data_IF_781108461657
#
_entry.id   IF_781108461657
#
_cell.length_a   1.000
_cell.length_b   1.000
_cell.length_c   1.000
_cell.angle_alpha   90.00
_cell.angle_beta   90.00
_cell.angle_gamma   90.00
#
_symmetry.space_group_name_H-M   'P 1'
#
loop_
_entity.id
_entity.type
_entity.pdbx_description
1 polymer ?
#
# COMPACT_ATOMS: atom_id res chain seq x y z
N UNK A 1 -56.31 28.13 -29.97
CA UNK A 1 -56.26 28.78 -28.21
C UNK A 1 -57.50 30.13 -28.82
N UNK A 2 -58.35 29.90 -28.07
CA UNK A 2 -59.06 31.11 -28.61
C UNK A 2 -58.21 32.37 -28.60
N UNK A 3 -59.05 33.23 -29.31
CA UNK A 3 -57.98 34.43 -29.80
C UNK A 3 -58.28 36.09 -28.84
N UNK A 4 -59.28 35.17 -27.36
CA UNK A 4 -59.25 36.44 -26.79
C UNK A 4 -58.37 36.80 -26.01
N UNK A 5 -58.55 38.49 -26.33
CA UNK A 5 -57.58 39.21 -25.89
C UNK A 5 -57.56 39.77 -24.11
N UNK A 6 -57.62 38.71 -22.90
CA UNK A 6 -57.82 38.53 -21.48
C UNK A 6 -57.32 40.10 -21.14
N UNK A 7 -56.06 40.77 -21.28
CA UNK A 7 -56.14 41.89 -21.08
C UNK A 7 -56.97 42.98 -21.46
N UNK A 8 -57.44 43.08 -22.66
CA UNK A 8 -58.59 44.06 -22.98
C UNK A 8 -59.61 44.02 -22.07
N UNK A 9 -60.34 42.65 -21.82
CA UNK A 9 -61.52 42.35 -21.47
C UNK A 9 -60.89 42.45 -19.47
N UNK A 10 -59.96 42.60 -19.10
CA UNK A 10 -59.70 42.77 -17.73
C UNK A 10 -59.72 44.55 -17.91
N UNK A 11 -59.04 45.42 -19.00
CA UNK A 11 -59.46 46.77 -18.46
C UNK A 11 -60.81 46.93 -19.05
N UNK A 12 -61.60 46.29 -19.85
CA UNK A 12 -63.23 47.11 -19.96
C UNK A 12 -63.57 46.88 -18.53
N UNK A 13 -63.89 45.57 -17.84
CA UNK A 13 -64.06 44.63 -16.72
C UNK A 13 -63.51 45.73 -15.62
N UNK A 14 -62.49 46.32 -15.42
CA UNK A 14 -62.14 47.05 -14.84
C UNK A 14 -62.74 48.70 -14.71
N UNK A 15 -62.87 49.16 -16.08
CA UNK A 15 -63.93 50.46 -15.86
C UNK A 15 -64.79 50.60 -15.94
N UNK A 16 -65.72 49.52 -15.54
CA UNK A 16 -67.11 49.73 -15.26
C UNK A 16 -67.34 49.07 -13.65
N UNK A 17 -68.42 49.80 -12.95
CA UNK A 17 -68.36 49.95 -11.73
C UNK A 17 -69.02 47.88 -11.45
N UNK A 18 -68.25 47.42 -10.21
CA UNK A 18 -68.07 45.93 -9.76
C UNK A 18 -69.63 45.65 -9.23
N UNK A 19 -70.77 46.60 -9.00
CA UNK A 19 -72.11 46.38 -8.35
C UNK A 19 -72.52 44.74 -8.95
N UNK A 20 -73.38 44.37 -7.70
CA UNK A 20 -73.38 43.23 -8.54
C UNK A 20 -75.04 43.88 -8.83
N UNK A 21 -75.73 42.81 -10.31
CA UNK A 21 -76.83 43.14 -10.90
C UNK A 21 -77.89 41.87 -11.06
N UNK A 22 -79.25 42.79 -10.72
CA UNK A 22 -80.03 41.66 -10.88
C UNK A 22 -81.34 41.76 -12.48
N UNK A 23 -82.01 41.10 -11.86
CA UNK A 23 -82.89 41.06 -13.30
C UNK A 23 -84.34 41.63 -13.41
N UNK A 24 -84.66 42.76 -13.60
CA UNK A 24 -85.85 43.56 -13.42
C UNK A 24 -86.99 42.83 -14.55
N UNK A 25 -88.53 42.07 -14.05
CA UNK A 25 -89.22 41.69 -15.03
C UNK A 25 -90.25 43.06 -15.23
N UNK A 26 -90.46 43.70 -16.07
CA UNK A 26 -91.49 44.88 -16.43
C UNK A 26 -92.59 44.45 -16.93
N UNK A 27 -92.86 43.26 -16.96
CA UNK A 27 -94.16 42.64 -17.90
C UNK A 27 -94.25 43.02 -19.39
N UNK A 28 -94.94 42.22 -20.20
CA UNK A 28 -95.10 42.34 -21.69
C UNK A 28 -93.89 41.65 -22.62
N UNK A 29 -92.70 40.85 -22.38
CA UNK A 29 -91.63 40.35 -22.06
C UNK A 29 -90.24 41.28 -22.12
N UNK A 30 -90.60 42.61 -21.78
CA UNK A 30 -89.64 43.54 -21.64
C UNK A 30 -88.92 43.23 -20.04
N UNK A 31 -87.71 42.87 -20.43
CA UNK A 31 -86.61 42.46 -19.50
C UNK A 31 -85.72 43.51 -19.26
N UNK A 32 -85.09 44.28 -17.98
CA UNK A 32 -84.07 44.81 -17.33
C UNK A 32 -82.92 44.52 -16.76
N UNK A 33 -81.60 44.70 -17.01
CA UNK A 33 -80.81 44.23 -15.88
C UNK A 33 -80.78 45.93 -15.15
N UNK A 34 -81.06 45.83 -13.92
CA UNK A 34 -80.47 46.81 -12.73
C UNK A 34 -78.84 46.34 -12.01
N UNK A 35 -79.05 47.72 -11.34
CA UNK A 35 -78.12 47.30 -9.76
C UNK A 35 -78.94 46.45 -8.66
N UNK A 36 -78.43 45.51 -8.49
CA UNK A 36 -78.67 45.14 -7.16
C UNK A 36 -79.49 45.62 -5.82
N UNK A 37 -80.22 45.74 -5.31
CA UNK A 37 -80.72 46.26 -4.51
C UNK A 37 -81.24 48.33 -4.09
N UNK A 38 -80.70 48.37 -6.11
CA UNK A 38 -81.30 49.57 -6.50
C UNK A 38 -83.01 49.75 -6.75
N UNK A 39 -83.73 49.00 -6.67
CA UNK A 39 -85.39 48.75 -6.93
C UNK A 39 -86.09 49.40 -5.61
N UNK A 40 -86.52 50.69 -5.61
CA UNK A 40 -87.19 50.97 -5.03
C UNK A 40 -88.97 51.16 -5.24
N UNK A 41 -90.14 50.49 -4.69
CA UNK A 41 -91.42 51.19 -4.98
C UNK A 41 -92.01 51.41 -3.66
N UNK A 42 -92.46 52.61 -4.73
CA UNK A 42 -93.46 53.99 -4.06
C UNK A 42 -95.18 53.77 -4.35
N UNK A 43 -96.04 54.02 -3.77
CA UNK A 43 -97.20 53.89 -4.11
C UNK A 43 -97.77 53.89 -5.61
N UNK A 44 -97.03 55.14 -6.49
CA UNK A 44 -97.53 55.43 -7.75
C UNK A 44 -96.06 55.84 -8.45
N UNK A 45 -94.78 55.09 -8.10
CA UNK A 45 -93.84 55.32 -8.64
C UNK A 45 -92.50 54.14 -8.43
N UNK A 46 -91.53 53.90 -9.21
CA UNK A 46 -90.84 53.05 -9.15
C UNK A 46 -89.27 53.24 -9.33
N UNK A 47 -88.27 53.65 -8.75
CA UNK A 47 -87.10 54.64 -8.95
C UNK A 47 -85.99 52.62 -9.21
N UNK A 48 -84.95 52.87 -9.79
CA UNK A 48 -83.76 52.22 -9.82
C UNK A 48 -82.67 52.26 -10.64
N UNK A 49 -81.66 51.98 -10.75
CA UNK A 49 -80.60 51.78 -11.60
C UNK A 49 -80.21 51.21 -12.69
N UNK A 50 -80.76 51.67 -14.23
CA UNK A 50 -80.80 50.46 -14.94
C UNK A 50 -79.07 50.50 -15.46
N UNK A 51 -78.62 48.73 -15.41
CA UNK A 51 -77.35 48.72 -16.49
C UNK A 51 -77.97 48.70 -18.24
N UNK A 52 -78.95 48.23 -18.32
CA UNK A 52 -79.63 47.76 -19.99
C UNK A 52 -81.14 48.40 -20.24
N UNK A 53 -80.92 49.14 -21.33
CA UNK A 53 -82.15 49.22 -21.69
C UNK A 53 -83.10 48.14 -22.27
N UNK A 54 -84.45 47.97 -22.39
CA UNK A 54 -84.77 46.71 -22.83
C UNK A 54 -84.47 45.69 -23.03
N UNK A 55 -84.34 44.34 -23.00
CA UNK A 55 -84.02 43.19 -23.38
C UNK A 55 -85.13 42.22 -23.42
N UNK A 56 -85.73 41.65 -24.78
CA UNK A 56 -86.98 40.74 -25.16
C UNK A 56 -87.11 39.38 -24.71
N UNK A 57 -85.55 39.24 -24.07
CA UNK A 57 -85.52 37.65 -23.40
C UNK A 57 -84.83 38.03 -21.88
N UNK A 58 -85.71 37.05 -21.32
CA UNK A 58 -85.17 36.98 -19.94
C UNK A 58 -83.57 36.05 -19.68
N UNK A 59 -83.67 34.96 -20.61
CA UNK A 59 -82.11 34.29 -20.80
C UNK A 59 -81.52 35.28 -20.62
N UNK A 60 -81.05 35.77 -21.55
CA UNK A 60 -80.10 36.91 -21.80
C UNK A 60 -79.88 37.96 -20.85
N UNK A 61 -81.03 38.30 -20.23
CA UNK A 61 -81.21 39.33 -19.05
C UNK A 61 -80.33 38.85 -17.83
N UNK A 62 -81.02 37.51 -17.82
CA UNK A 62 -80.28 36.59 -16.92
C UNK A 62 -78.65 36.17 -16.87
N UNK A 63 -78.40 36.07 -18.06
CA UNK A 63 -77.18 36.18 -18.41
C UNK A 63 -76.31 37.18 -17.89
N UNK A 64 -76.55 38.52 -18.79
CA UNK A 64 -75.32 39.45 -18.41
C UNK A 64 -75.96 40.00 -17.14
N UNK A 65 -76.59 39.77 -16.00
CA UNK A 65 -76.84 39.93 -14.77
C UNK A 65 -75.80 39.11 -13.94
N UNK A 66 -76.06 37.56 -14.15
CA UNK A 66 -74.88 36.61 -13.83
C UNK A 66 -73.54 37.07 -14.02
N UNK A 67 -73.04 37.27 -15.30
CA UNK A 67 -72.02 37.80 -15.75
C UNK A 67 -71.45 39.15 -15.65
N UNK A 68 -71.75 39.64 -14.63
CA UNK A 68 -70.87 41.15 -14.27
C UNK A 68 -69.48 41.15 -14.42
N UNK A 69 -68.98 42.92 -14.18
CA UNK A 69 -67.53 42.86 -14.37
C UNK A 69 -66.70 42.28 -13.06
N UNK A 70 -67.38 42.09 -11.99
CA UNK A 70 -66.93 41.60 -10.67
C UNK A 70 -66.79 40.06 -10.98
N UNK A 71 -67.77 39.45 -11.64
CA UNK A 71 -67.84 37.58 -11.91
C UNK A 71 -66.00 37.68 -12.82
N UNK A 72 -66.63 38.62 -14.14
CA UNK A 72 -65.20 38.59 -15.26
C UNK A 72 -64.14 38.32 -14.53
N UNK A 73 -64.03 39.47 -13.48
CA UNK A 73 -62.33 39.60 -13.10
C UNK A 73 -62.18 38.56 -12.20
N UNK A 74 -63.20 37.98 -11.10
CA UNK A 74 -63.11 36.71 -10.62
C UNK A 74 -62.35 35.58 -11.34
N UNK A 75 -63.03 35.69 -12.30
CA UNK A 75 -62.63 34.08 -13.12
C UNK A 75 -60.97 34.23 -14.31
N UNK A 76 -61.30 35.83 -14.43
CA UNK A 76 -59.56 36.32 -14.80
C UNK A 76 -58.63 36.13 -14.24
N UNK A 77 -58.91 36.43 -13.16
CA UNK A 77 -58.03 35.94 -11.73
C UNK A 77 -57.01 34.29 -11.17
N UNK A 78 -58.65 34.12 -11.29
CA UNK A 78 -58.62 32.45 -11.32
C UNK A 78 -57.80 31.68 -12.53
N UNK A 79 -58.10 32.43 -13.96
CA UNK A 79 -56.82 31.69 -15.14
C UNK A 79 -55.68 32.04 -14.76
N UNK A 80 -55.44 33.53 -14.36
CA UNK A 80 -54.27 34.09 -14.58
C UNK A 80 -53.29 33.21 -13.71
N UNK A 81 -54.00 32.71 -12.08
CA UNK A 81 -53.43 32.19 -10.88
C UNK A 81 -52.93 30.55 -11.39
N UNK A 82 -54.09 29.82 -12.20
CA UNK A 82 -53.74 28.82 -12.46
C UNK A 82 -52.67 29.11 -14.03
N UNK A 83 -52.52 29.77 -14.95
CA UNK A 83 -51.85 29.84 -16.23
C UNK A 83 -50.48 30.07 -15.29
N UNK A 84 -50.28 30.67 -14.29
CA UNK A 84 -48.77 30.72 -13.06
C UNK A 84 -48.34 29.26 -12.64
N UNK A 85 -49.68 28.54 -12.09
CA UNK A 85 -49.14 27.18 -11.32
C UNK A 85 -48.90 26.39 -12.53
N UNK A 86 -48.81 26.25 -13.94
CA UNK A 86 -48.60 26.03 -15.24
C UNK A 86 -47.23 26.01 -15.08
N UNK A 87 -47.04 26.83 -15.55
CA UNK A 87 -45.77 27.39 -15.76
C UNK A 87 -44.53 27.09 -14.80
N UNK A 88 -45.11 27.07 -13.23
CA UNK A 88 -44.08 26.87 -12.52
C UNK A 88 -43.92 25.38 -12.21
N UNK A 89 -45.16 24.49 -12.78
CA UNK A 89 -45.26 22.89 -13.16
C UNK A 89 -43.89 22.60 -13.99
N UNK A 90 -44.38 23.05 -14.96
CA UNK A 90 -43.52 22.86 -16.27
C UNK A 90 -41.93 23.63 -16.21
N UNK A 91 -41.65 24.01 -15.58
CA UNK A 91 -40.29 24.64 -14.46
C UNK A 91 -40.21 23.39 -13.88
N UNK A 92 -40.54 22.79 -12.78
CA UNK A 92 -40.26 22.05 -11.98
C UNK A 92 -39.84 20.45 -12.56
N UNK A 93 -41.05 20.30 -13.97
CA UNK A 93 -41.02 18.98 -14.31
C UNK A 93 -39.31 19.31 -15.11
N UNK A 94 -39.27 20.38 -15.75
CA UNK A 94 -38.13 20.72 -16.51
C UNK A 94 -36.44 20.29 -15.56
N UNK A 95 -36.55 20.86 -14.31
CA UNK A 95 -35.43 20.80 -13.42
C UNK A 95 -35.39 19.21 -13.14
N UNK A 96 -36.28 18.60 -12.57
CA UNK A 96 -36.71 17.41 -12.77
C UNK A 96 -36.15 16.22 -13.72
N UNK A 97 -36.38 16.28 -14.93
CA UNK A 97 -35.72 16.21 -15.60
C UNK A 97 -34.33 16.04 -15.92
N UNK A 98 -33.73 17.42 -15.91
CA UNK A 98 -32.52 17.77 -15.83
C UNK A 98 -31.59 16.85 -14.50
N UNK A 99 -32.03 16.96 -13.66
CA UNK A 99 -31.47 16.10 -12.42
C UNK A 99 -31.94 14.59 -12.37
N UNK A 100 -32.79 14.09 -13.02
CA UNK A 100 -32.86 12.67 -13.58
C UNK A 100 -31.85 12.33 -14.38
N UNK A 101 -31.96 12.73 -15.41
CA UNK A 101 -30.71 12.61 -16.38
C UNK A 101 -29.09 13.11 -16.05
N UNK A 102 -28.85 14.04 -15.25
CA UNK A 102 -27.74 13.54 -14.35
C UNK A 102 -27.33 12.69 -13.86
N UNK A 103 -28.24 12.25 -12.49
CA UNK A 103 -28.38 10.80 -11.95
C UNK A 103 -28.27 9.82 -12.53
N UNK A 104 -28.93 9.21 -13.80
CA UNK A 104 -28.54 8.24 -15.12
C UNK A 104 -27.05 7.98 -15.20
N UNK A 105 -26.68 9.24 -15.77
CA UNK A 105 -25.52 9.41 -16.01
C UNK A 105 -24.03 8.69 -14.99
N UNK A 106 -24.15 9.21 -13.92
CA UNK A 106 -23.84 8.96 -12.95
C UNK A 106 -23.89 7.76 -12.52
N UNK A 107 -25.17 6.86 -12.34
CA UNK A 107 -25.35 5.71 -11.90
C UNK A 107 -24.87 4.64 -12.57
N UNK A 108 -24.99 4.98 -14.37
CA UNK A 108 -24.31 4.25 -15.36
C UNK A 108 -22.69 4.36 -15.19
N UNK A 109 -21.78 4.85 -14.37
CA UNK A 109 -20.31 5.06 -14.83
C UNK A 109 -20.34 4.54 -13.17
N UNK A 110 -20.74 4.77 -12.22
CA UNK A 110 -21.00 3.58 -10.87
C UNK A 110 -20.81 1.99 -11.42
N UNK A 111 -22.00 1.80 -12.04
CA UNK A 111 -21.91 0.23 -12.63
C UNK A 111 -20.98 0.00 -13.74
N UNK A 112 -20.33 0.90 -14.59
CA UNK A 112 -19.32 0.52 -15.06
C UNK A 112 -18.18 -0.02 -14.36
N UNK A 113 -17.64 1.02 -13.31
CA UNK A 113 -16.44 1.03 -12.15
C UNK A 113 -16.82 -0.03 -11.66
N UNK A 114 -18.32 -0.86 -10.79
CA UNK A 114 -18.48 -1.90 -10.55
C UNK A 114 -17.78 -3.39 -11.04
N UNK A 115 -18.07 -3.22 -12.49
CA UNK A 115 -17.62 -4.33 -13.56
C UNK A 115 -16.28 -4.27 -13.46
N UNK A 116 -15.69 -3.46 -13.39
CA UNK A 116 -14.63 -3.04 -13.31
C UNK A 116 -13.25 -3.63 -12.26
N UNK A 117 -14.35 -3.32 -11.33
CA UNK A 117 -13.68 -4.06 -10.00
C UNK A 117 -14.08 -5.41 -10.02
N UNK A 118 -14.68 -6.06 -10.34
CA UNK A 118 -15.38 -6.97 -10.31
C UNK A 118 -14.18 -8.03 -11.14
N UNK A 119 -13.77 -7.94 -12.61
CA UNK A 119 -13.10 -7.98 -13.61
C UNK A 119 -11.27 -8.63 -12.31
N UNK A 120 -11.32 -7.65 -12.37
CA UNK A 120 -9.92 -6.97 -11.33
C UNK A 120 -9.54 -8.03 -10.42
N UNK A 121 -10.38 -8.28 -9.67
CA UNK A 121 -10.46 -9.35 -8.44
C UNK A 121 -10.54 -10.58 -8.76
N UNK A 122 -11.70 -11.08 -10.03
CA UNK A 122 -10.92 -12.23 -10.75
C UNK A 122 -9.97 -12.71 -11.54
N UNK A 123 -9.82 -11.43 -12.00
CA UNK A 123 -7.92 -11.74 -12.55
C UNK A 123 -6.84 -11.57 -11.48
N UNK A 124 -6.92 -11.03 -10.36
CA UNK A 124 -5.88 -10.79 -9.19
C UNK A 124 -6.37 -12.48 -8.58
N UNK A 125 -7.06 -12.70 -8.63
CA UNK A 125 -7.04 -14.39 -7.81
C UNK A 125 -6.73 -15.29 -8.72
N UNK A 126 -7.16 -15.33 -10.41
CA UNK A 126 -6.34 -16.38 -10.54
C UNK A 126 -5.07 -16.02 -10.68
N UNK A 127 -4.41 -14.80 -10.62
CA UNK A 127 -3.39 -14.77 -10.56
C UNK A 127 -2.29 -15.55 -9.41
N UNK A 128 -3.18 -14.98 -7.83
CA UNK A 128 -2.79 -15.77 -6.57
C UNK A 128 -2.83 -17.76 -6.88
N UNK A 129 -3.55 -18.14 -7.47
CA UNK A 129 -4.01 -18.90 -7.43
C UNK A 129 -2.59 -20.06 -8.35
N UNK A 130 -2.40 -19.10 -9.29
CA UNK A 130 -1.22 -19.52 -10.16
C UNK A 130 0.04 -19.54 -9.53
N UNK A 131 0.06 -18.55 -8.64
CA UNK A 131 1.62 -18.06 -7.90
C UNK A 131 1.39 -19.51 -6.34
N UNK A 132 0.56 -19.59 -5.58
CA UNK A 132 0.22 -20.65 -4.99
C UNK A 132 0.52 -21.85 -5.87
N UNK A 133 0.33 -22.93 -6.76
CA UNK A 133 0.80 -23.71 -7.39
C UNK A 133 1.95 -23.75 -7.52
N UNK A 134 2.64 -22.75 -8.22
CA UNK A 134 4.14 -22.81 -8.60
C UNK A 134 5.12 -22.56 -6.94
N UNK A 135 4.34 -21.74 -5.95
CA UNK A 135 5.50 -21.98 -4.53
C UNK A 135 5.17 -23.39 -4.24
N UNK A 136 4.01 -24.23 -3.88
CA UNK A 136 3.52 -25.71 -3.45
C UNK A 136 4.89 -26.84 -3.99
N UNK A 137 4.59 -26.79 -5.81
CA UNK A 137 5.42 -26.95 -6.53
C UNK A 137 7.21 -27.00 -6.00
N UNK A 138 7.82 -25.35 -5.53
CA UNK A 138 9.00 -25.21 -5.37
C UNK A 138 9.10 -25.93 -4.11
N UNK A 139 8.74 -25.76 -2.71
CA UNK A 139 8.45 -26.47 -1.86
C UNK A 139 8.86 -28.06 -1.92
N UNK A 140 7.75 -28.53 -3.06
CA UNK A 140 7.95 -29.86 -3.26
C UNK A 140 9.60 -30.46 -3.22
N UNK A 141 9.98 -29.46 -4.75
CA UNK A 141 11.43 -29.77 -5.28
C UNK A 141 12.29 -29.48 -4.07
N UNK A 142 12.37 -28.73 -3.39
CA UNK A 142 12.91 -28.23 -2.27
C UNK A 142 13.38 -29.44 -1.10
N UNK A 143 11.94 -30.09 -0.59
CA UNK A 143 11.74 -31.44 0.09
C UNK A 143 12.38 -32.82 -0.63
N UNK A 144 12.40 -32.71 -1.56
CA UNK A 144 12.87 -34.14 -2.84
C UNK A 144 14.19 -33.49 -2.44
N UNK A 145 14.80 -32.46 -2.64
CA UNK A 145 16.27 -32.07 -2.92
C UNK A 145 17.15 -32.15 -1.46
N UNK A 146 15.92 -32.30 -0.07
CA UNK A 146 16.94 -32.20 1.00
C UNK A 146 16.93 -34.28 0.96
N UNK A 147 16.18 -34.79 1.16
CA UNK A 147 16.12 -36.29 1.49
C UNK A 147 17.01 -36.97 -0.13
N UNK A 148 17.25 -36.35 -0.89
CA UNK A 148 18.21 -37.06 -2.30
C UNK A 148 19.47 -36.68 -1.65
N UNK A 149 19.86 -35.31 -0.84
CA UNK A 149 20.99 -34.81 0.10
C UNK A 149 21.30 -35.63 1.19
N UNK A 150 20.46 -35.70 1.96
CA UNK A 150 20.43 -36.57 3.29
C UNK A 150 20.78 -38.07 3.04
N UNK A 151 20.11 -38.60 2.00
CA UNK A 151 20.72 -39.79 1.28
C UNK A 151 22.23 -39.78 1.15
N UNK A 152 22.85 -38.88 0.43
CA UNK A 152 23.78 -38.70 -0.11
C UNK A 152 25.04 -38.78 1.04
N UNK A 153 24.28 -37.69 2.06
CA UNK A 153 25.36 -37.57 3.05
C UNK A 153 25.33 -39.19 4.13
N UNK A 154 24.40 -39.56 4.32
CA UNK A 154 24.81 -40.81 4.84
C UNK A 154 24.67 -41.61 4.53
N UNK A 155 25.26 -41.89 3.34
CA UNK A 155 26.15 -42.90 2.11
C UNK A 155 27.27 -42.60 2.63
N UNK A 156 27.72 -41.25 2.22
CA UNK A 156 29.17 -41.11 2.38
C UNK A 156 29.67 -41.14 3.71
N UNK A 157 28.92 -40.82 5.08
CA UNK A 157 29.40 -40.91 6.30
C UNK A 157 29.45 -42.44 6.75
N UNK A 158 28.67 -43.63 5.97
CA UNK A 158 28.77 -44.81 6.72
C UNK A 158 30.15 -45.42 5.91
N UNK A 159 30.04 -44.42 4.67
CA UNK A 159 31.76 -45.18 3.80
C UNK A 159 33.15 -44.92 4.69
N UNK A 160 32.92 -43.14 4.71
CA UNK A 160 33.98 -42.83 5.83
C UNK A 160 34.01 -43.56 6.96
N UNK A 161 32.77 -44.58 7.87
CA UNK A 161 33.05 -45.00 8.93
C UNK A 161 33.64 -46.32 8.94
N UNK A 162 32.95 -46.80 7.76
CA UNK A 162 34.12 -48.19 7.03
C UNK A 162 35.74 -47.82 6.88
N UNK A 163 35.91 -46.89 6.25
CA UNK A 163 37.28 -46.69 6.00
C UNK A 163 38.07 -46.53 7.53
N UNK A 164 37.89 -45.56 8.15
CA UNK A 164 38.41 -45.45 9.44
C UNK A 164 38.23 -46.58 10.04
N UNK A 165 37.68 -47.47 10.23
CA UNK A 165 37.28 -48.82 10.86
C UNK A 165 38.53 -49.50 10.45
N UNK A 166 38.76 -49.99 9.23
CA UNK A 166 39.79 -50.27 8.08
C UNK A 166 41.06 -49.86 8.48
N UNK A 167 41.40 -48.01 8.85
CA UNK A 167 42.53 -47.94 8.87
C UNK A 167 43.53 -48.60 9.72
N UNK A 168 44.34 -49.30 9.26
CA UNK A 168 45.51 -49.76 10.37
C UNK A 168 46.21 -48.30 10.92
N UNK A 169 45.97 -47.91 12.32
CA UNK A 169 46.51 -47.00 12.75
C UNK A 169 48.16 -47.81 13.31
N UNK A 170 49.08 -47.10 12.56
CA UNK A 170 50.55 -47.73 13.40
C UNK A 170 50.45 -46.91 14.52
N UNK A 171 50.02 -47.25 15.70
CA UNK A 171 49.72 -46.51 17.03
C UNK A 171 51.83 -46.73 17.79
N UNK A 172 52.54 -45.78 17.20
CA UNK A 172 53.44 -45.82 17.96
C UNK A 172 54.98 -45.83 17.11
N UNK A 173 55.06 -45.33 15.77
CA UNK A 173 56.28 -44.79 15.04
C UNK A 173 56.90 -43.85 15.87
N UNK A 174 57.97 -43.83 16.85
CA UNK A 174 58.34 -42.89 17.74
C UNK A 174 59.34 -43.89 17.33
N UNK A 175 60.88 -42.67 16.07
CA UNK A 175 61.78 -43.03 16.27
C UNK A 175 63.00 -42.20 16.76
N UNK A 176 64.47 -42.27 17.38
CA UNK A 176 65.46 -41.39 17.78
C UNK A 176 66.35 -41.03 16.81
N UNK A 177 66.05 -39.57 16.56
CA UNK A 177 67.64 -39.37 15.84
C UNK A 177 68.67 -39.05 16.69
N UNK A 178 69.68 -39.86 16.88
CA UNK A 178 70.76 -39.56 17.43
C UNK A 178 72.11 -39.02 16.61
N UNK A 179 72.65 -37.98 17.75
CA UNK A 179 73.41 -37.11 16.67
C UNK A 179 74.90 -36.85 17.84
N UNK A 180 76.02 -37.18 16.66
CA UNK A 180 77.45 -37.01 17.99
C UNK A 180 78.29 -36.30 16.60
N UNK A 181 79.65 -35.57 17.69
CA UNK A 181 79.91 -34.76 16.92
C UNK A 181 80.75 -35.24 15.89
N UNK A 182 80.73 -34.78 14.63
CA UNK A 182 82.03 -34.73 13.60
C UNK A 182 81.31 -36.39 12.62
N UNK A 183 79.98 -36.18 13.37
CA UNK A 183 79.51 -37.73 12.80
C UNK A 183 78.32 -37.27 11.86
N UNK A 184 77.74 -38.45 11.28
CA UNK A 184 76.27 -37.89 10.10
C UNK A 184 75.29 -38.43 11.36
N UNK A 185 73.90 -38.11 11.55
CA UNK A 185 72.80 -37.91 12.69
C UNK A 185 72.66 -39.60 11.74
N UNK A 186 71.93 -40.53 12.70
CA UNK A 186 71.45 -41.23 12.07
C UNK A 186 69.90 -41.44 12.87
N UNK A 187 69.05 -42.45 12.54
CA UNK A 187 67.62 -42.82 13.04
C UNK A 187 68.09 -44.12 13.81
N UNK A 188 67.83 -44.39 14.42
CA UNK A 188 67.14 -45.68 15.69
C UNK A 188 66.05 -45.51 15.96
N UNK A 189 65.47 -46.91 15.63
CA UNK A 189 64.06 -47.07 15.86
C UNK A 189 63.98 -47.87 17.63
N UNK A 190 63.24 -47.59 18.33
CA UNK A 190 63.59 -48.46 19.84
C UNK A 190 62.84 -49.52 19.55
N UNK A 191 63.65 -51.25 20.37
CA UNK A 191 63.26 -51.74 20.11
C UNK A 191 63.33 -52.62 21.71
N UNK A 192 62.30 -52.88 22.40
CA UNK A 192 61.62 -52.95 23.81
C UNK A 192 61.43 -51.43 24.73
N UNK A 193 62.26 -51.87 26.10
CA UNK A 193 61.89 -50.35 26.71
C UNK A 193 62.74 -49.31 26.28
N UNK A 194 61.95 -48.18 26.05
CA UNK A 194 62.43 -47.22 25.72
C UNK A 194 63.83 -46.16 26.32
N UNK A 195 63.52 -46.82 28.02
CA UNK A 195 64.71 -45.77 29.20
C UNK A 195 65.54 -46.59 29.07
N UNK A 196 65.60 -48.15 28.74
CA UNK A 196 66.63 -49.41 28.53
C UNK A 196 67.59 -49.16 27.36
N UNK A 197 67.41 -48.38 26.33
CA UNK A 197 67.53 -48.17 25.05
C UNK A 197 68.41 -47.22 24.67
N UNK A 198 67.37 -46.18 25.67
CA UNK A 198 68.25 -44.66 25.69
C UNK A 198 69.84 -44.70 26.58
N UNK A 199 69.83 -45.36 27.67
CA UNK A 199 70.76 -45.70 28.42
C UNK A 199 72.00 -46.29 27.73
N UNK A 200 71.67 -47.28 27.16
CA UNK A 200 73.00 -48.05 26.42
C UNK A 200 73.34 -47.10 25.28
N UNK A 201 72.54 -46.19 24.64
CA UNK A 201 73.12 -45.67 23.67
C UNK A 201 74.13 -44.74 24.07
N UNK A 202 73.45 -43.68 25.46
CA UNK A 202 74.40 -42.51 26.43
C UNK A 202 75.93 -43.68 27.06
N UNK A 203 75.53 -44.68 27.43
CA UNK A 203 75.97 -45.41 27.90
C UNK A 203 77.78 -45.58 27.12
N UNK A 204 77.33 -46.03 25.65
CA UNK A 204 78.49 -46.03 24.31
C UNK A 204 78.91 -44.68 24.09
N UNK A 205 78.13 -43.25 24.60
CA UNK A 205 79.14 -42.44 23.78
C UNK A 205 78.34 -41.20 24.94
N UNK A 206 79.47 -40.88 25.39
CA UNK A 206 78.53 -39.56 26.52
C UNK A 206 78.45 -38.29 25.80
N UNK A 207 78.76 -37.96 24.86
CA UNK A 207 78.58 -37.10 23.75
C UNK A 207 77.16 -36.77 23.06
N UNK A 208 76.80 -38.05 22.96
CA UNK A 208 75.77 -38.41 22.28
C UNK A 208 74.37 -37.39 22.73
N UNK A 209 73.76 -36.56 21.48
CA UNK A 209 72.51 -36.07 21.64
C UNK A 209 71.24 -36.70 20.66
N UNK A 210 70.29 -37.15 21.50
CA UNK A 210 69.18 -37.78 21.34
C UNK A 210 67.83 -36.78 20.93
N UNK A 211 67.26 -36.65 19.91
CA UNK A 211 65.99 -36.06 19.49
C UNK A 211 65.00 -37.58 19.51
N UNK A 212 63.76 -37.18 20.33
CA UNK A 212 62.68 -38.22 20.10
C UNK A 212 62.03 -37.59 19.49
N UNK A 213 61.70 -38.16 17.98
CA UNK A 213 61.15 -37.48 17.30
C UNK A 213 59.82 -38.70 16.65
N UNK A 214 58.41 -37.70 17.72
CA UNK A 214 57.18 -38.80 16.99
C UNK A 214 56.32 -38.53 16.09
N UNK A 215 56.53 -39.23 14.91
CA UNK A 215 55.43 -39.06 13.60
C UNK A 215 53.98 -39.11 14.15
N UNK A 216 52.98 -38.19 14.28
CA UNK A 216 51.85 -38.64 14.23
C UNK A 216 51.17 -37.70 12.33
N UNK A 217 50.32 -38.93 11.82
CA UNK A 217 49.54 -39.12 10.66
C UNK A 217 48.09 -39.76 10.74
N UNK A 218 47.03 -39.28 10.98
CA UNK A 218 46.12 -39.34 9.36
C UNK A 218 45.07 -39.28 9.55
N UNK A 219 44.35 -37.84 8.65
CA UNK A 219 43.13 -37.51 9.05
C UNK A 219 42.42 -36.50 8.12
N UNK A 220 41.41 -36.93 7.57
CA UNK A 220 40.86 -35.98 6.20
C UNK A 220 40.95 -34.88 6.61
N UNK A 221 42.36 -34.13 6.13
CA UNK A 221 42.37 -32.48 6.24
C UNK A 221 43.93 -32.04 5.68
N UNK A 222 44.77 -33.06 5.42
CA UNK A 222 46.07 -32.94 3.90
C UNK A 222 46.65 -31.85 5.37
N UNK A 223 47.27 -31.95 6.60
CA UNK A 223 48.56 -31.45 7.26
C UNK A 223 49.69 -31.89 6.83
N UNK A 224 50.65 -32.01 5.82
CA UNK A 224 51.89 -32.96 6.19
C UNK A 224 52.51 -32.87 7.00
N UNK A 225 53.20 -34.20 7.54
CA UNK A 225 54.20 -35.00 8.22
C UNK A 225 55.30 -35.14 7.49
N UNK A 226 56.50 -34.16 8.30
CA UNK A 226 57.63 -34.75 7.74
C UNK A 226 57.73 -35.85 8.21
N UNK A 227 58.87 -36.82 7.01
CA UNK A 227 59.14 -38.21 7.52
C UNK A 227 60.51 -38.16 8.19
N UNK A 228 61.04 -39.05 8.63
CA UNK A 228 62.51 -38.93 9.25
C UNK A 228 63.60 -38.67 8.18
N UNK A 229 63.15 -38.83 7.08
CA UNK A 229 64.49 -39.19 6.14
C UNK A 229 64.01 -37.13 5.44
N UNK A 230 63.14 -36.95 5.72
CA UNK A 230 63.03 -35.15 5.27
C UNK A 230 62.97 -34.68 6.18
N UNK A 231 62.90 -34.62 7.56
CA UNK A 231 63.71 -33.75 9.13
C UNK A 231 65.41 -34.25 8.91
N UNK A 232 65.69 -35.16 8.13
CA UNK A 232 67.18 -35.50 8.39
C UNK A 232 67.49 -33.88 7.01
N UNK A 233 67.20 -34.19 6.14
CA UNK A 233 67.23 -33.47 5.12
C UNK A 233 67.01 -31.90 5.44
N UNK A 234 65.98 -31.48 6.17
CA UNK A 234 65.88 -30.08 6.28
C UNK A 234 66.76 -29.94 7.11
N UNK A 235 67.03 -30.44 8.36
CA UNK A 235 68.43 -30.35 9.29
C UNK A 235 69.84 -30.24 8.72
N UNK A 236 70.02 -30.86 7.75
CA UNK A 236 70.84 -30.64 6.48
C UNK A 236 71.36 -29.25 6.01
N UNK A 237 70.01 -29.19 5.78
CA UNK A 237 69.59 -27.26 4.92
C UNK A 237 69.29 -26.04 5.76
N UNK A 238 69.09 -26.61 7.15
CA UNK A 238 68.72 -25.12 8.25
C UNK A 238 70.22 -23.98 8.52
N UNK A 239 71.06 -23.98 7.21
CA UNK A 239 71.73 -22.73 7.59
C UNK A 239 71.00 -21.66 7.17
N UNK A 240 70.48 -20.85 8.45
CA UNK A 240 69.65 -19.97 8.53
C UNK A 240 68.58 -19.75 7.48
N UNK A 241 67.16 -19.55 8.06
CA UNK A 241 65.85 -19.60 7.34
C UNK A 241 65.60 -17.99 7.33
N UNK A 242 64.40 -17.69 5.90
CA UNK A 242 63.32 -16.54 5.76
C UNK A 242 62.47 -17.09 6.17
N UNK A 243 61.73 -15.98 7.21
CA UNK A 243 60.42 -15.20 7.00
C UNK A 243 59.30 -16.05 6.66
N UNK A 244 57.92 -15.79 7.87
CA UNK A 244 56.50 -15.87 7.23
C UNK A 244 55.94 -14.52 7.63
N UNK A 245 55.15 -14.23 7.13
CA UNK A 245 54.20 -13.37 6.99
C UNK A 245 52.89 -13.84 6.85
N UNK A 246 51.93 -13.92 7.52
CA UNK A 246 50.12 -14.07 7.09
C UNK A 246 49.41 -12.36 6.67
N UNK A 247 48.46 -12.95 6.00
CA UNK A 247 47.73 -11.88 5.91
C UNK A 247 46.35 -12.56 6.44
N UNK A 248 45.19 -11.74 7.19
CA UNK A 248 44.25 -12.68 7.70
C UNK A 248 43.27 -11.72 6.54
N UNK A 249 42.21 -12.41 6.04
CA UNK A 249 41.01 -12.25 5.78
C UNK A 249 39.87 -12.82 7.01
N UNK A 250 39.18 -11.40 7.22
CA UNK A 250 38.33 -11.30 8.18
C UNK A 250 36.56 -11.43 7.20
N UNK A 251 36.16 -12.21 7.50
CA UNK A 251 34.68 -12.07 7.05
C UNK A 251 34.02 -12.09 8.44
N UNK A 252 33.11 -10.90 8.55
CA UNK A 252 31.83 -11.27 9.54
C UNK A 252 30.63 -10.24 9.09
N UNK A 253 30.17 -10.35 8.49
CA UNK A 253 28.57 -9.85 8.49
C UNK A 253 27.57 -9.59 10.08
N UNK A 254 27.78 -9.10 10.46
CA UNK A 254 27.15 -8.53 11.75
C UNK A 254 26.86 -7.29 12.71
N UNK A 255 26.71 -6.43 11.78
CA UNK A 255 26.53 -4.90 12.79
C UNK A 255 25.55 -4.20 12.30
N UNK A 256 24.15 -4.29 12.73
CA UNK A 256 23.04 -3.10 12.67
C UNK A 256 23.51 -2.34 13.07
N UNK A 257 23.32 -0.80 12.68
CA UNK A 257 23.13 0.54 13.33
C UNK A 257 24.99 0.64 13.38
N UNK A 258 25.93 0.57 12.97
CA UNK A 258 27.32 0.60 13.49
C UNK A 258 27.48 2.43 12.62
N UNK A 259 27.43 3.50 13.31
CA UNK A 259 27.65 4.85 12.81
C UNK A 259 28.73 5.05 11.91
N UNK A 260 28.58 5.88 10.82
CA UNK A 260 29.49 5.46 9.74
C UNK A 260 29.19 5.88 8.68
N UNK A 261 29.92 6.19 7.16
CA UNK A 261 29.73 6.24 6.01
C UNK A 261 28.74 4.92 5.52
N UNK A 262 27.66 4.62 5.01
CA UNK A 262 26.66 3.57 5.18
C UNK A 262 26.63 3.67 3.41
N UNK A 263 26.39 2.96 2.87
CA UNK A 263 25.68 2.69 1.28
C UNK A 263 24.89 3.31 1.59
N UNK A 264 23.76 4.09 0.54
CA UNK A 264 22.25 4.08 0.96
C UNK A 264 21.06 2.64 0.54
N UNK A 265 21.36 2.07 -0.24
CA UNK A 265 21.47 0.55 -0.53
C UNK A 265 21.17 -0.04 0.90
N UNK A 266 22.13 0.00 1.81
CA UNK A 266 21.97 -0.59 2.96
C UNK A 266 21.35 -0.08 4.53
N UNK A 267 20.84 0.82 3.98
CA UNK A 267 19.82 1.66 5.01
C UNK A 267 18.22 1.09 5.38
N UNK A 268 17.99 0.79 6.39
CA UNK A 268 16.88 0.32 6.40
C UNK A 268 15.76 1.25 7.34
N UNK A 269 14.93 0.52 7.30
CA UNK A 269 13.90 1.78 8.13
C UNK A 269 14.06 1.44 9.49
N UNK A 270 14.24 2.63 10.54
CA UNK A 270 14.73 2.71 11.94
C UNK A 270 15.73 3.16 12.10
N UNK A 271 16.94 3.78 11.05
CA UNK A 271 17.78 4.02 10.86
C UNK A 271 18.01 5.56 11.15
N UNK A 272 19.12 6.00 11.89
CA UNK A 272 19.29 7.29 11.67
C UNK A 272 19.93 8.48 11.46
N UNK A 273 20.13 8.70 10.17
CA UNK A 273 20.78 9.42 8.93
C UNK A 273 20.68 10.93 9.50
N UNK A 274 22.26 11.46 9.22
CA UNK A 274 21.88 12.74 9.08
C UNK A 274 21.86 13.40 7.33
N UNK A 275 21.44 14.36 7.97
CA UNK A 275 20.83 15.12 6.30
C UNK A 275 20.70 16.45 6.49
N UNK A 276 20.92 17.57 5.80
CA UNK A 276 21.85 18.87 6.23
C UNK A 276 21.93 19.77 7.41
N UNK A 277 22.56 18.66 7.97
CA UNK A 277 23.38 19.34 9.20
C UNK A 277 22.01 18.55 10.51
N UNK A 278 21.35 17.96 10.11
CA UNK A 278 20.14 17.74 11.15
C UNK A 278 19.87 16.13 11.30
N UNK A 279 19.60 15.39 12.40
CA UNK A 279 19.31 13.94 12.02
C UNK A 279 17.86 13.59 11.93
N UNK A 280 17.53 12.71 10.90
CA UNK A 280 16.30 12.12 10.52
C UNK A 280 16.33 10.40 11.23
N UNK A 281 15.19 10.20 11.85
CA UNK A 281 15.13 8.80 11.42
C UNK A 281 14.24 8.58 10.18
N UNK A 282 14.53 7.04 9.76
CA UNK A 282 13.80 6.27 8.53
C UNK A 282 12.85 6.07 8.91
N UNK A 283 11.95 6.33 8.31
CA UNK A 283 10.51 5.66 7.95
C UNK A 283 10.29 4.52 7.19
N UNK A 284 10.77 5.07 6.22
CA UNK A 284 10.56 4.04 5.04
C UNK A 284 11.70 4.46 3.80
N UNK A 285 11.83 3.20 3.23
CA UNK A 285 12.83 3.22 2.28
C UNK A 285 12.75 2.35 0.90
N UNK A 286 13.03 3.18 -0.15
CA UNK A 286 12.23 2.88 -1.74
C UNK A 286 13.36 2.50 -2.64
N UNK A 287 13.45 1.03 -3.46
CA UNK A 287 14.35 1.27 -3.95
C UNK A 287 13.89 1.43 -5.69
N UNK A 288 14.69 2.25 -6.48
CA UNK A 288 13.73 2.32 -7.92
C UNK A 288 15.16 1.57 -8.76
N UNK A 289 15.68 1.18 -10.13
CA UNK A 289 16.11 0.77 -10.69
C UNK A 289 17.76 1.27 -10.39
N UNK A 290 17.71 2.32 -10.17
CA UNK A 290 19.04 3.07 -9.73
C UNK A 290 18.96 4.23 -8.40
N UNK A 291 18.04 4.57 -8.10
CA UNK A 291 17.78 5.49 -6.97
C UNK A 291 17.39 4.83 -5.39
N UNK A 292 17.94 5.39 -4.72
CA UNK A 292 17.25 4.96 -3.06
C UNK A 292 16.25 6.47 -3.03
N UNK A 293 15.24 6.29 -2.46
CA UNK A 293 14.40 7.70 -1.63
C UNK A 293 13.99 6.68 -0.16
N UNK A 294 14.55 7.75 0.83
CA UNK A 294 14.76 7.45 2.21
C UNK A 294 13.60 8.49 2.54
N UNK A 295 12.71 7.94 3.35
CA UNK A 295 11.61 9.05 3.81
C UNK A 295 11.98 8.79 5.36
N UNK A 296 12.08 9.67 6.13
CA UNK A 296 11.97 10.72 7.16
C UNK A 296 10.64 10.71 8.04
N UNK A 297 11.12 10.58 9.36
CA UNK A 297 9.60 11.08 10.21
C UNK A 297 9.21 12.48 10.60
N UNK A 298 8.54 13.00 10.18
CA UNK A 298 8.46 14.61 9.52
C UNK A 298 7.74 14.92 8.04
N UNK A 299 8.13 13.99 7.33
CA UNK A 299 7.51 14.33 6.20
C UNK A 299 8.57 14.43 4.63
N UNK A 300 9.96 14.93 5.21
CA UNK A 300 11.41 15.27 4.67
C UNK A 300 11.74 13.56 3.75
N UNK A 301 12.52 13.72 2.73
CA UNK A 301 12.74 12.92 1.89
C UNK A 301 14.87 13.05 1.52
N UNK A 302 14.92 12.05 1.60
CA UNK A 302 16.23 11.97 0.64
C UNK A 302 16.24 10.89 -0.46
N UNK A 303 16.44 11.73 -1.87
CA UNK A 303 16.84 11.04 -3.02
C UNK A 303 18.15 10.94 -3.45
N UNK A 304 18.87 9.87 -3.22
CA UNK A 304 20.21 9.33 -3.92
C UNK A 304 20.10 8.23 -4.81
N UNK A 305 21.78 8.23 -5.23
CA UNK A 305 22.17 7.07 -6.49
C UNK A 305 21.96 6.17 -5.46
N UNK A 306 21.81 4.87 -5.66
CA UNK A 306 21.97 3.41 -5.09
C UNK A 306 23.58 3.48 -4.28
N UNK A 307 24.76 4.28 -5.01
CA UNK A 307 25.97 3.66 -4.39
C UNK A 307 25.81 4.60 -3.13
N UNK A 308 25.39 6.07 -3.09
CA UNK A 308 25.33 6.79 -2.67
C UNK A 308 25.88 6.81 -1.07
N UNK A 309 27.70 7.19 -0.50
CA UNK A 309 27.32 6.76 0.73
C UNK A 309 26.57 8.11 1.90
N UNK A 310 25.49 7.62 2.78
CA UNK A 310 25.33 8.08 3.60
C UNK A 310 25.62 8.29 5.13
N UNK A 311 25.06 9.30 5.64
CA UNK A 311 26.17 8.91 7.12
C UNK A 311 25.19 8.62 8.22
N UNK A 312 25.02 7.23 8.69
CA UNK A 312 24.45 7.02 9.67
C UNK A 312 25.13 7.03 10.92
N UNK A 313 24.12 7.76 12.43
CA UNK A 313 24.56 7.88 13.26
C UNK A 313 23.50 7.21 14.42
N UNK A 314 24.30 7.05 15.39
CA UNK A 314 23.73 6.02 16.64
C UNK A 314 22.18 7.26 16.91
N UNK A 315 21.06 6.63 17.74
CA UNK A 315 19.84 7.31 17.59
C UNK A 315 20.48 8.46 19.19
N UNK A 316 19.09 9.19 18.35
CA UNK A 316 19.61 10.30 19.72
C UNK A 316 19.19 10.06 21.41
N UNK A 317 20.08 10.07 22.24
CA UNK A 317 19.28 9.88 23.91
C UNK A 317 18.77 10.91 24.06
N UNK A 318 17.21 10.70 24.39
CA UNK A 318 16.42 11.59 24.57
C UNK A 318 16.45 12.48 25.77
N UNK A 319 17.56 13.64 25.77
CA UNK A 319 17.32 14.47 26.95
C UNK A 319 15.68 14.99 27.41
N UNK A 320 15.53 14.68 29.00
CA UNK A 320 14.30 14.69 28.74
C UNK A 320 13.15 15.66 28.78
N UNK A 321 12.07 15.93 28.45
CA UNK A 321 11.37 16.85 28.42
C UNK A 321 10.29 15.93 29.60
N UNK A 322 9.28 16.74 30.35
CA UNK A 322 8.67 16.72 30.93
C UNK A 322 7.37 16.57 30.36
N UNK A 323 6.77 15.89 30.82
CA UNK A 323 5.11 15.73 30.56
C UNK A 323 4.56 16.44 31.86
N UNK A 324 3.77 17.78 31.07
CA UNK A 324 3.13 18.56 32.08
C UNK A 324 1.70 18.51 31.31
N UNK A 325 0.68 18.12 31.82
CA UNK A 325 -0.20 17.20 31.73
C UNK A 325 -1.38 19.08 31.53
N UNK A 326 -2.18 19.18 30.66
CA UNK A 326 -3.62 18.88 30.95
C UNK A 326 -4.55 19.70 29.70
#
# INVERSE_FOLDING_TARGET
MSNIDKQALRQIAESVDREEWDVLDNGDADYQVIVSGSLERGATYRSYQPVTNEISNKKIAAFIAAFNPKVALALLDELDKKQQYIKLRDQENEDIALTVGKLRVELEHYKSREERVTKLVLDNSTSWDVLYEKLEAAEKRIAEQREYYEGVIADGSKRIAELESNEVREVGNKFLVVRHPGKTPAIKHCTGDLEDFLRKLIEQDPLVTIDIITHRYYGVGGQWVQDAGEYLQMMQGAGIGVKHQEDSVDSDVSSRNQPGMVVAVHIDAGDFVKFKGQVFEVEETDFDDHDVTLWFVGGNALKCAAGCPVEVVSAPVAAGIKVNGE
#
